data_IF_228000950581
#
_entry.id   IF_228000950581
#
_cell.length_a   1.000
_cell.length_b   1.000
_cell.length_c   1.000
_cell.angle_alpha   90.00
_cell.angle_beta   90.00
_cell.angle_gamma   90.00
#
_symmetry.space_group_name_H-M   'P 1'
#
loop_
_entity.id
_entity.type
_entity.pdbx_description
1 polymer ?
#
# COMPACT_ATOMS: atom_id res chain seq x y z
N UNK A 1 -6.46 12.06 22.81
CA UNK A 1 -6.25 12.29 20.89
C UNK A 1 -7.30 11.48 20.77
N UNK A 2 -8.25 11.99 19.66
CA UNK A 2 -9.00 12.09 18.56
C UNK A 2 -7.99 10.83 17.29
N UNK A 3 -9.14 10.37 16.79
CA UNK A 3 -8.51 9.54 15.67
C UNK A 3 -7.94 10.22 14.48
N UNK A 4 -8.69 11.20 14.10
CA UNK A 4 -8.02 12.27 13.63
C UNK A 4 -6.72 12.66 13.77
N UNK A 5 -6.08 13.15 15.15
CA UNK A 5 -4.83 13.03 15.60
C UNK A 5 -3.77 12.29 15.45
N UNK A 6 -4.21 10.78 15.56
CA UNK A 6 -3.48 9.31 14.87
C UNK A 6 -3.31 9.39 14.02
N UNK A 7 -3.99 9.62 12.77
CA UNK A 7 -3.71 10.03 11.82
C UNK A 7 -2.89 10.78 11.44
N UNK A 8 -3.34 12.13 11.90
CA UNK A 8 -2.12 13.48 11.18
C UNK A 8 -0.19 13.04 11.89
N UNK A 9 -0.70 12.02 13.13
CA UNK A 9 0.78 12.03 13.42
C UNK A 9 0.99 10.92 12.76
N UNK A 10 0.85 10.06 12.28
CA UNK A 10 1.43 8.88 11.84
C UNK A 10 1.52 9.46 10.16
N UNK A 11 0.75 10.25 9.71
CA UNK A 11 1.63 11.03 8.33
C UNK A 11 2.74 11.50 8.58
N UNK A 12 2.92 12.09 9.79
CA UNK A 12 4.44 12.61 10.38
C UNK A 12 5.06 11.62 10.19
N UNK A 13 4.96 10.45 10.86
CA UNK A 13 6.15 9.30 11.13
C UNK A 13 6.39 9.26 9.85
N UNK A 14 5.65 8.73 8.48
CA UNK A 14 5.64 8.13 7.28
C UNK A 14 6.87 9.92 6.46
N UNK A 15 6.26 11.13 6.52
CA UNK A 15 7.07 12.32 6.00
C UNK A 15 8.70 11.96 6.64
N UNK A 16 8.85 11.97 8.26
CA UNK A 16 10.16 11.48 8.35
C UNK A 16 11.17 10.41 7.92
N UNK A 17 10.16 9.46 7.62
CA UNK A 17 11.09 8.33 6.66
C UNK A 17 11.16 8.80 5.19
N UNK A 18 10.49 9.82 5.08
CA UNK A 18 10.66 10.31 3.51
C UNK A 18 9.49 9.77 2.55
N UNK A 19 8.65 9.16 3.10
CA UNK A 19 7.24 9.67 2.02
C UNK A 19 6.53 10.71 2.15
N UNK A 20 6.16 11.06 0.48
CA UNK A 20 5.44 11.72 0.68
C UNK A 20 3.97 11.35 1.46
N UNK A 21 3.13 12.67 1.90
CA UNK A 21 1.94 12.48 2.27
C UNK A 21 1.01 13.86 1.31
N UNK A 22 -0.53 13.01 2.00
CA UNK A 22 -1.36 14.40 1.26
C UNK A 22 -2.83 13.52 2.11
N UNK A 23 -3.39 14.55 1.97
CA UNK A 23 -4.92 14.20 2.73
C UNK A 23 -5.60 14.18 1.51
N UNK A 24 -6.73 12.64 1.87
CA UNK A 24 -7.34 12.20 0.19
C UNK A 24 -8.35 12.90 0.03
N UNK A 25 -8.76 14.12 0.44
CA UNK A 25 -9.76 14.98 -0.57
C UNK A 25 -9.44 16.13 -1.48
N UNK A 26 -8.01 16.32 -0.87
CA UNK A 26 -6.96 17.35 -2.03
C UNK A 26 -6.52 16.12 -3.35
N UNK A 27 -6.62 14.88 -3.13
CA UNK A 27 -6.08 13.90 -4.42
C UNK A 27 -7.54 13.34 -5.19
N UNK A 28 -8.41 13.57 -4.48
CA UNK A 28 -9.48 13.05 -5.11
C UNK A 28 -10.02 13.94 -6.38
N UNK A 29 -11.00 13.07 -6.55
CA UNK A 29 -11.97 13.93 -8.22
C UNK A 29 -12.30 14.97 -7.73
N UNK A 30 -12.13 16.42 -8.27
CA UNK A 30 -12.22 17.66 -8.28
C UNK A 30 -11.43 18.01 -7.07
N UNK A 31 -10.42 17.63 -6.18
CA UNK A 31 -9.41 18.06 -5.06
C UNK A 31 -8.45 18.86 -6.08
N UNK A 32 -7.84 19.67 -5.00
CA UNK A 32 -6.93 20.95 -5.38
C UNK A 32 -5.66 20.31 -5.91
N UNK A 33 -5.33 18.81 -5.71
CA UNK A 33 -4.27 18.03 -5.77
C UNK A 33 -4.35 16.69 -6.86
N UNK A 34 -5.65 16.92 -7.51
CA UNK A 34 -6.44 15.59 -8.16
C UNK A 34 -4.95 14.54 -8.49
N UNK A 35 -5.25 13.97 -8.25
CA UNK A 35 -4.24 12.61 -8.93
C UNK A 35 -5.02 11.21 -9.49
N UNK A 36 -6.70 11.35 -9.10
CA UNK A 36 -7.72 10.17 -9.34
C UNK A 36 -8.66 10.96 -10.02
N UNK A 37 -9.18 10.61 -11.43
CA UNK A 37 -10.19 10.86 -12.40
C UNK A 37 -11.81 10.40 -11.48
N UNK A 38 -11.49 8.90 -11.25
CA UNK A 38 -12.70 8.47 -10.82
C UNK A 38 -12.77 8.17 -9.50
N UNK A 39 -13.67 8.51 -8.64
CA UNK A 39 -13.80 8.00 -7.15
C UNK A 39 -13.44 6.21 -7.23
N UNK A 40 -13.78 5.34 -7.85
CA UNK A 40 -13.66 4.26 -8.04
C UNK A 40 -11.92 3.72 -8.16
N UNK A 41 -11.30 4.56 -8.57
CA UNK A 41 -9.49 4.66 -9.02
C UNK A 41 -9.11 4.77 -7.95
N UNK A 42 -8.23 3.35 -7.35
CA UNK A 42 -7.68 3.06 -5.96
C UNK A 42 -6.12 3.20 -6.68
N UNK A 43 -5.49 2.92 -7.59
CA UNK A 43 -4.40 2.89 -8.48
C UNK A 43 -3.94 4.60 -8.66
N UNK A 44 -3.09 5.47 -8.33
CA UNK A 44 -2.32 6.07 -8.63
C UNK A 44 -1.64 6.19 -10.19
N UNK A 45 -2.72 6.58 -11.51
CA UNK A 45 -1.74 5.69 -12.55
C UNK A 45 -1.05 6.58 -12.62
N UNK A 46 -0.83 7.60 -12.96
CA UNK A 46 0.51 9.18 -13.19
C UNK A 46 1.75 8.70 -12.35
N UNK A 47 1.75 8.42 -11.27
CA UNK A 47 2.06 7.93 -10.13
C UNK A 47 3.05 6.73 -10.50
N UNK A 48 2.30 5.64 -10.98
CA UNK A 48 2.69 4.15 -11.44
C UNK A 48 3.48 4.22 -12.68
N UNK A 49 2.82 5.46 -13.65
CA UNK A 49 3.71 5.22 -14.81
C UNK A 49 5.01 6.19 -14.98
N UNK A 50 5.30 7.02 -13.96
CA UNK A 50 5.97 7.95 -13.89
C UNK A 50 7.20 6.87 -12.67
N UNK A 51 6.90 6.21 -12.18
CA UNK A 51 7.45 5.01 -11.38
C UNK A 51 8.37 3.75 -12.43
N UNK A 52 6.92 3.14 -13.47
CA UNK A 52 7.78 2.43 -14.17
C UNK A 52 8.54 3.37 -15.13
N UNK A 53 9.06 4.54 -15.50
CA UNK A 53 9.85 4.78 -16.86
C UNK A 53 11.16 4.85 -15.79
N UNK A 54 11.28 5.28 -14.58
CA UNK A 54 11.95 6.03 -13.69
C UNK A 54 12.85 4.68 -13.49
N UNK A 55 12.42 3.34 -12.98
CA UNK A 55 12.81 1.95 -12.54
C UNK A 55 13.93 1.49 -13.81
N UNK A 56 12.99 1.79 -15.11
CA UNK A 56 13.10 1.16 -16.25
C UNK A 56 13.54 1.88 -17.41
N UNK A 57 14.45 2.57 -16.98
CA UNK A 57 15.38 3.52 -17.93
C UNK A 57 15.36 3.15 -19.99
N UNK A 58 15.84 1.58 -19.36
CA UNK A 58 16.43 1.11 -20.78
C UNK A 58 15.42 0.75 -21.48
N UNK A 59 13.36 0.64 -21.06
CA UNK A 59 12.62 -0.04 -21.87
C UNK A 59 12.01 0.89 -22.64
N UNK A 60 11.13 0.80 -23.22
CA UNK A 60 10.66 1.54 -24.65
C UNK A 60 9.68 2.17 -24.12
N UNK A 61 8.99 3.23 -24.04
CA UNK A 61 7.24 3.95 -24.05
C UNK A 61 6.28 2.70 -24.09
N UNK A 62 6.24 2.15 -25.25
CA UNK A 62 5.40 1.01 -25.53
C UNK A 62 5.60 0.09 -24.97
N UNK A 63 6.84 -0.68 -24.13
CA UNK A 63 6.57 -1.52 -23.14
C UNK A 63 6.25 -0.98 -22.30
N UNK A 64 6.59 -0.10 -21.49
CA UNK A 64 6.08 0.41 -20.34
C UNK A 64 4.33 0.44 -20.18
N UNK A 65 3.81 1.35 -21.27
CA UNK A 65 2.39 1.55 -21.66
C UNK A 65 2.02 0.05 -21.75
N UNK A 66 2.53 -0.95 -22.05
CA UNK A 66 1.65 -2.19 -22.39
C UNK A 66 1.83 -2.85 -21.08
N UNK A 67 2.69 -2.93 -20.65
CA UNK A 67 3.47 -3.64 -18.67
C UNK A 67 2.23 -2.90 -17.93
N UNK A 68 1.54 -1.70 -17.93
CA UNK A 68 1.29 -0.80 -17.11
C UNK A 68 0.00 -1.51 -17.27
N UNK A 69 -0.89 -1.53 -18.94
CA UNK A 69 -2.39 -1.90 -18.84
C UNK A 69 -2.40 -3.55 -18.48
N UNK A 70 -1.11 -4.18 -18.75
CA UNK A 70 -1.26 -5.52 -18.53
C UNK A 70 -1.26 -5.62 -17.14
N UNK A 71 -0.99 -4.95 -15.87
CA UNK A 71 -1.50 -4.76 -14.55
C UNK A 71 -2.66 -4.80 -14.54
N UNK A 72 -2.91 -3.45 -14.97
CA UNK A 72 -4.33 -3.09 -14.48
C UNK A 72 -5.75 -4.12 -14.71
N UNK A 73 -5.73 -4.83 -16.31
CA UNK A 73 -6.27 -6.06 -16.66
C UNK A 73 -5.83 -6.86 -16.00
N UNK A 74 -5.19 -7.66 -15.70
CA UNK A 74 -4.94 -8.66 -14.76
C UNK A 74 -5.27 -8.76 -13.17
N UNK A 75 -5.10 -8.00 -12.68
CA UNK A 75 -5.49 -7.00 -11.37
C UNK A 75 -7.32 -7.20 -11.71
N UNK A 76 -7.92 -6.57 -12.67
CA UNK A 76 -9.31 -6.42 -13.33
C UNK A 76 -10.02 -7.60 -13.41
N UNK A 77 -9.48 -9.21 -14.48
CA UNK A 77 -10.40 -9.67 -14.32
C UNK A 77 -10.17 -11.01 -13.95
N UNK A 78 -9.44 -11.22 -12.93
CA UNK A 78 -9.73 -11.63 -11.32
C UNK A 78 -11.05 -11.41 -10.58
N UNK A 79 -11.86 -12.57 -10.25
CA UNK A 79 -13.08 -12.26 -9.67
C UNK A 79 -13.17 -12.11 -8.29
N UNK A 80 -11.87 -13.43 -8.25
CA UNK A 80 -11.83 -13.71 -6.39
C UNK A 80 -10.55 -12.88 -6.21
N UNK A 81 -10.48 -12.22 -4.87
CA UNK A 81 -9.62 -10.97 -4.23
C UNK A 81 -8.16 -11.52 -4.10
N UNK A 82 -8.34 -12.44 -3.53
CA UNK A 82 -6.75 -13.67 -3.57
C UNK A 82 -6.15 -13.93 -4.36
N UNK A 83 -7.30 -14.38 -5.53
CA UNK A 83 -5.83 -14.89 -6.92
C UNK A 83 -5.46 -13.15 -7.51
N UNK A 84 -6.46 -11.93 -7.15
CA UNK A 84 -6.11 -11.09 -7.68
C UNK A 84 -4.87 -10.07 -7.01
N UNK A 85 -4.54 -10.59 -5.57
CA UNK A 85 -3.09 -10.54 -5.04
C UNK A 85 -2.29 -11.47 -5.51
N UNK A 86 -2.46 -12.68 -5.60
CA UNK A 86 -1.77 -13.71 -5.73
C UNK A 86 -0.51 -13.19 -6.89
N UNK A 87 -1.64 -12.95 -8.15
CA UNK A 87 -0.96 -12.57 -9.85
C UNK A 87 -0.14 -11.24 -9.32
N UNK A 88 -0.63 -9.86 -8.72
CA UNK A 88 0.23 -9.25 -8.33
C UNK A 88 1.14 -9.20 -7.70
N UNK A 89 1.29 -10.72 -6.37
CA UNK A 89 2.61 -10.92 -6.27
C UNK A 89 3.84 -11.28 -6.81
N UNK A 90 2.75 -12.53 -7.91
CA UNK A 90 4.01 -13.42 -8.95
C UNK A 90 4.46 -11.48 -9.75
N UNK A 91 3.96 -11.06 -10.06
CA UNK A 91 4.20 -9.86 -11.13
C UNK A 91 5.32 -8.87 -10.18
N UNK A 92 5.14 -8.59 -9.16
CA UNK A 92 5.49 -7.91 -8.09
C UNK A 92 7.25 -8.44 -8.02
N UNK A 93 7.26 -10.08 -7.85
CA UNK A 93 8.57 -10.63 -7.64
C UNK A 93 9.16 -10.52 -9.25
N UNK A 94 8.29 -11.07 -9.80
CA UNK A 94 9.04 -11.76 -11.22
C UNK A 94 9.04 -10.41 -12.34
N UNK A 95 7.77 -9.42 -11.88
CA UNK A 95 8.05 -8.45 -13.16
C UNK A 95 7.14 -8.58 -13.70
N UNK A 96 7.17 -8.04 -14.84
CA UNK A 96 6.49 -8.10 -15.98
C UNK A 96 7.16 -8.43 -17.75
N UNK A 97 7.03 -9.06 -18.01
CA UNK A 97 7.58 -9.48 -19.67
C UNK A 97 6.12 -9.40 -20.81
N UNK A 98 6.75 -8.59 -21.36
CA UNK A 98 5.80 -7.96 -22.54
C UNK A 98 6.83 -7.82 -23.72
N UNK A 99 5.94 -7.92 -25.35
CA UNK A 99 6.40 -7.87 -26.16
C UNK A 99 6.03 -6.33 -27.26
N UNK A 100 6.84 -5.76 -27.33
CA UNK A 100 6.90 -4.48 -27.55
C UNK A 100 7.98 -3.40 -28.74
N UNK A 101 8.23 -3.09 -29.70
CA UNK A 101 9.08 -2.08 -30.21
C UNK A 101 10.45 -1.44 -29.48
N UNK A 102 11.40 -1.94 -29.79
CA UNK A 102 12.54 -1.34 -28.70
C UNK A 102 12.48 0.35 -29.16
N UNK A 103 13.40 1.08 -28.56
CA UNK A 103 13.86 2.45 -29.58
C UNK A 103 14.80 2.84 -30.63
N UNK A 104 14.65 1.51 -30.97
CA UNK A 104 15.19 1.47 -32.59
C UNK A 104 14.10 0.98 -33.27
N UNK A 105 12.75 0.50 -32.91
CA UNK A 105 11.26 0.01 -33.79
C UNK A 105 12.00 -1.70 -34.03
N UNK A 106 12.58 -2.38 -33.26
CA UNK A 106 12.78 -3.39 -33.15
C UNK A 106 11.86 -4.77 -31.99
N UNK A 107 10.56 -5.33 -32.91
CA UNK A 107 9.90 -6.06 -32.16
C UNK A 107 10.88 -7.19 -31.59
N UNK A 108 11.06 -6.96 -29.81
CA UNK A 108 11.14 -7.93 -28.72
C UNK A 108 10.44 -7.93 -27.68
N UNK A 109 11.12 -8.74 -26.96
CA UNK A 109 10.56 -9.40 -25.67
C UNK A 109 11.29 -8.46 -24.46
N UNK A 110 10.34 -7.57 -23.53
CA UNK A 110 11.07 -6.64 -22.75
C UNK A 110 10.88 -6.91 -21.65
N UNK A 111 11.47 -6.90 -20.06
CA UNK A 111 11.32 -7.46 -18.76
C UNK A 111 10.99 -5.45 -18.52
N UNK A 112 9.87 -5.70 -17.79
CA UNK A 112 9.95 -4.47 -16.95
C UNK A 112 9.67 -4.69 -15.53
N UNK A 113 10.21 -4.14 -14.57
CA UNK A 113 10.25 -4.43 -13.07
C UNK A 113 9.45 -3.25 -12.28
N UNK A 114 8.64 -3.66 -11.95
CA UNK A 114 7.50 -3.11 -10.36
C UNK A 114 7.86 -1.74 -9.40
N UNK A 115 8.76 -2.92 -8.76
CA UNK A 115 9.58 -2.26 -7.64
C UNK A 115 11.18 -2.39 -7.73
N UNK A 116 11.60 -1.09 -7.39
CA UNK A 116 13.24 -1.10 -7.50
C UNK A 116 13.52 -1.85 -6.35
N UNK A 117 13.60 -3.38 -6.51
CA UNK A 117 14.34 -3.69 -4.66
C UNK A 117 15.95 -3.55 -4.38
N UNK A 118 16.56 -3.11 -5.80
CA UNK A 118 18.19 -2.84 -5.37
C UNK A 118 17.92 -1.44 -4.58
N UNK A 119 17.67 -0.39 -5.89
CA UNK A 119 17.55 1.02 -5.19
C UNK A 119 16.29 1.49 -4.73
N UNK A 120 15.79 1.16 -2.71
CA UNK A 120 14.79 1.37 -2.88
C UNK A 120 13.95 3.09 -3.06
N UNK A 121 15.03 3.75 -3.01
CA UNK A 121 14.84 4.93 -2.94
C UNK A 121 14.50 5.25 -4.21
N UNK A 122 14.77 4.85 -5.46
CA UNK A 122 13.59 4.95 -6.96
C UNK A 122 12.27 4.84 -7.13
N UNK A 123 11.82 3.79 -5.70
CA UNK A 123 10.25 3.55 -5.55
C UNK A 123 9.91 5.03 -5.34
N UNK A 124 8.55 5.80 -5.81
CA UNK A 124 7.65 6.42 -4.92
C UNK A 124 7.18 5.73 -3.69
N UNK A 125 6.97 6.47 -3.09
CA UNK A 125 6.69 6.13 -1.61
C UNK A 125 5.46 7.20 -1.26
N UNK A 126 3.99 7.00 -0.56
CA UNK A 126 3.35 7.77 -0.81
C UNK A 126 2.55 7.37 0.50
N UNK A 127 2.13 8.34 1.49
CA UNK A 127 1.01 7.82 2.67
C UNK A 127 -0.08 8.89 2.45
N UNK A 128 -1.23 8.27 2.60
CA UNK A 128 -2.27 9.25 2.26
C UNK A 128 -3.52 8.55 3.34
N UNK A 129 -4.01 9.58 4.29
CA UNK A 129 -5.07 9.62 5.36
C UNK A 129 -6.43 9.78 4.51
N UNK A 130 -7.60 9.17 4.64
CA UNK A 130 -9.00 9.83 4.26
C UNK A 130 -8.92 9.37 3.20
N UNK A 131 -8.23 8.13 2.71
CA UNK A 131 -8.52 8.05 1.22
C UNK A 131 -9.68 7.25 0.73
N UNK A 132 -10.75 8.18 0.22
CA UNK A 132 -11.79 7.44 0.20
C UNK A 132 -12.78 6.71 -1.27
N UNK A 133 -13.47 5.87 -1.49
CA UNK A 133 -13.31 5.37 -2.22
C UNK A 133 -15.26 4.93 -2.78
N UNK A 134 -15.23 5.32 -3.63
CA UNK A 134 -17.15 4.94 -3.90
C UNK A 134 -17.61 3.78 -5.13
N UNK A 135 -18.50 3.30 -4.74
CA UNK A 135 -18.48 2.32 -5.74
C UNK A 135 -20.43 2.64 -5.55
N UNK A 136 -21.06 2.86 -6.96
CA UNK A 136 -22.40 3.51 -6.55
C UNK A 136 -22.63 4.29 -5.59
N UNK A 137 -23.91 3.54 -4.75
CA UNK A 137 -23.94 4.07 -3.67
C UNK A 137 -22.86 3.94 -1.70
N UNK A 138 -22.08 3.29 -2.24
CA UNK A 138 -21.29 2.66 -1.14
C UNK A 138 -19.93 3.35 -1.46
N UNK A 139 -19.65 3.62 0.04
CA UNK A 139 -18.86 4.75 0.21
C UNK A 139 -17.30 4.06 1.32
N UNK A 140 -16.17 3.81 0.78
CA UNK A 140 -15.14 3.51 2.51
C UNK A 140 -14.51 4.46 2.25
N UNK A 141 -13.61 4.82 3.38
CA UNK A 141 -12.38 5.62 3.60
C UNK A 141 -12.06 5.33 4.68
N UNK A 142 -10.65 4.12 4.09
CA UNK A 142 -9.94 4.12 5.30
C UNK A 142 -8.83 5.02 6.34
N UNK A 143 -8.71 5.09 7.07
CA UNK A 143 -7.94 6.32 7.85
C UNK A 143 -6.22 6.83 7.15
N UNK A 144 -6.12 5.38 6.48
CA UNK A 144 -4.75 5.24 5.87
C UNK A 144 -4.38 4.21 4.97
N UNK A 145 -3.95 5.19 3.98
CA UNK A 145 -3.69 3.85 2.62
C UNK A 145 -2.22 4.42 2.06
N UNK A 146 -1.22 3.44 2.29
CA UNK A 146 0.21 3.57 2.06
C UNK A 146 0.13 2.78 0.39
N UNK A 147 1.06 3.63 -0.44
CA UNK A 147 1.23 3.36 -1.95
C UNK A 147 2.67 3.28 -2.11
N UNK A 148 2.94 2.45 -2.45
CA UNK A 148 4.52 2.08 -3.75
C UNK A 148 4.13 2.42 -5.58
N UNK A 149 4.89 3.14 -5.70
CA UNK A 149 4.83 3.13 -7.48
C UNK A 149 3.48 3.49 -7.65
N UNK A 150 2.67 4.33 -7.18
CA UNK A 150 1.26 4.96 -7.02
C UNK A 150 -0.11 3.29 -6.86
N UNK A 151 0.64 2.12 -6.45
CA UNK A 151 0.17 0.66 -6.11
C UNK A 151 -0.47 0.80 -4.54
N UNK A 152 -1.68 0.59 -4.37
CA UNK A 152 -2.40 0.55 -2.56
C UNK A 152 -1.18 -0.99 -2.20
N UNK A 153 -0.46 -0.79 -1.24
CA UNK A 153 0.34 -1.78 -0.80
C UNK A 153 0.27 -2.16 0.75
N UNK A 154 -0.46 -0.75 1.68
CA UNK A 154 -0.72 -1.04 2.97
C UNK A 154 -2.12 -0.33 3.35
N UNK A 155 -3.05 -0.96 4.17
CA UNK A 155 -4.34 -0.28 4.50
C UNK A 155 -4.31 -0.47 6.15
N UNK A 156 -4.30 1.18 6.68
CA UNK A 156 -4.18 1.16 7.97
C UNK A 156 -6.00 1.29 8.67
N UNK A 157 -6.36 0.71 9.42
CA UNK A 157 -8.04 0.91 10.30
C UNK A 157 -7.41 1.51 11.77
N UNK A 158 -7.61 2.66 12.30
CA UNK A 158 -6.85 3.40 13.31
C UNK A 158 -8.66 3.08 14.15
N UNK A 159 -8.47 3.24 15.29
CA UNK A 159 -8.99 4.23 16.37
C UNK A 159 -8.91 4.89 17.40
N UNK A 160 -9.74 5.58 18.09
CA UNK A 160 -9.24 6.56 19.53
C UNK A 160 -8.60 5.52 20.22
N UNK A 161 -7.42 6.26 21.13
CA UNK A 161 -6.54 5.65 21.88
C UNK A 161 -7.85 5.06 23.05
N UNK A 162 -7.62 3.76 23.48
CA UNK A 162 -8.11 2.81 24.27
C UNK A 162 -7.19 2.40 25.49
N UNK A 163 -7.33 1.59 26.56
CA UNK A 163 -6.54 0.90 27.06
C UNK A 163 -6.94 -0.63 27.13
N UNK A 164 -7.35 -1.08 25.93
CA UNK A 164 -8.16 -2.59 25.40
C UNK A 164 -8.04 -2.72 24.05
N UNK A 165 -7.65 -3.72 23.67
CA UNK A 165 -7.43 -4.57 22.58
C UNK A 165 -8.57 -4.73 22.04
N UNK A 166 -9.62 -4.82 22.32
CA UNK A 166 -11.37 -5.04 22.03
C UNK A 166 -11.61 -4.14 21.07
N UNK A 167 -10.86 -2.94 20.96
CA UNK A 167 -11.01 -1.80 19.79
C UNK A 167 -10.59 -1.92 18.38
N UNK A 168 -9.15 -3.39 18.62
CA UNK A 168 -8.09 -3.34 17.43
C UNK A 168 -9.55 -4.94 16.65
N UNK A 169 -9.92 -5.19 17.13
CA UNK A 169 -10.75 -6.26 16.49
C UNK A 169 -12.31 -5.74 15.99
N UNK A 170 -12.68 -4.79 16.47
CA UNK A 170 -13.75 -3.75 15.49
C UNK A 170 -12.59 -3.56 14.26
N UNK A 171 -12.14 -2.59 14.27
CA UNK A 171 -11.30 -2.60 13.02
C UNK A 171 -11.01 -3.42 12.11
N UNK A 172 -10.44 -4.44 12.85
CA UNK A 172 -10.10 -5.55 11.77
C UNK A 172 -11.30 -6.50 10.63
N UNK A 173 -12.43 -6.19 11.62
CA UNK A 173 -13.83 -6.08 11.19
C UNK A 173 -14.37 -5.16 10.18
N UNK A 174 -13.62 -3.99 10.75
CA UNK A 174 -14.01 -2.30 9.24
C UNK A 174 -13.02 -3.11 8.01
N UNK A 175 -11.62 -3.44 8.05
CA UNK A 175 -10.85 -4.06 6.93
C UNK A 175 -11.60 -5.15 6.09
N UNK A 176 -12.05 -6.12 7.00
CA UNK A 176 -13.19 -7.26 6.65
C UNK A 176 -14.39 -6.58 5.45
N UNK A 177 -15.08 -6.16 6.11
CA UNK A 177 -15.92 -4.86 5.64
C UNK A 177 -15.43 -4.62 4.29
N UNK A 178 -14.51 -3.26 4.50
CA UNK A 178 -13.67 -2.93 3.08
C UNK A 178 -13.22 -4.15 2.10
N UNK A 179 -12.47 -5.24 2.47
CA UNK A 179 -12.26 -5.95 1.31
C UNK A 179 -13.71 -6.55 0.52
N UNK A 180 -14.74 -6.98 1.00
CA UNK A 180 -15.72 -7.68 0.69
C UNK A 180 -16.75 -5.97 -0.27
N UNK A 181 -16.38 -5.16 -0.13
CA UNK A 181 -16.99 -3.70 -0.73
C UNK A 181 -16.42 -2.99 -1.85
N UNK A 182 -14.77 -3.03 -1.60
CA UNK A 182 -14.39 -2.35 -2.69
C UNK A 182 -12.70 -3.76 -2.43
N UNK A 183 -12.91 -4.71 -2.99
CA UNK A 183 -11.93 -5.34 -3.35
C UNK A 183 -11.00 -5.04 -4.08
N UNK A 184 -11.27 -3.80 -5.05
CA UNK A 184 -9.99 -3.11 -5.70
C UNK A 184 -9.12 -2.87 -4.88
N UNK A 185 -9.23 -2.06 -4.18
CA UNK A 185 -8.11 -1.78 -3.08
C UNK A 185 -7.22 -2.45 -2.85
N UNK A 186 -7.89 -3.89 -2.63
CA UNK A 186 -6.73 -4.42 -1.94
C UNK A 186 -6.36 -5.96 -2.74
N UNK A 187 -6.24 -5.65 -3.74
CA UNK A 187 -5.81 -6.21 -5.17
C UNK A 187 -3.78 -6.29 -5.32
N UNK A 188 -3.70 -5.38 -4.73
CA UNK A 188 -2.17 -5.06 -4.64
C UNK A 188 -1.49 -4.73 -3.21
N UNK A 189 -2.45 -5.42 -2.36
CA UNK A 189 -2.34 -5.13 -0.65
C UNK A 189 -1.38 -6.38 -0.52
N UNK A 190 -0.38 -5.50 0.61
CA UNK A 190 0.18 -6.80 0.99
C UNK A 190 0.23 -6.84 2.67
N UNK A 191 -0.22 -5.49 3.08
CA UNK A 191 0.05 -5.48 4.70
C UNK A 191 -0.99 -4.71 4.73
N UNK A 192 -2.38 -5.81 5.82
CA UNK A 192 -2.97 -4.69 6.58
C UNK A 192 -2.93 -4.36 8.30
N UNK A 193 -3.03 -3.17 8.48
CA UNK A 193 -2.99 -2.71 9.55
C UNK A 193 -3.76 -2.38 10.63
N UNK A 194 -4.18 -2.79 11.97
CA UNK A 194 -5.29 -2.44 12.85
C UNK A 194 -4.12 -1.89 13.81
N UNK A 195 -4.86 -0.53 14.34
CA UNK A 195 -4.16 -0.07 15.75
C UNK A 195 -4.77 0.83 16.60
N UNK A 196 -4.73 1.12 17.78
CA UNK A 196 -5.44 2.45 18.16
C UNK A 196 -4.11 2.83 19.25
N UNK A 197 -3.03 3.71 18.46
CA UNK A 197 -2.12 4.15 18.71
C UNK A 197 -1.34 2.92 19.87
N UNK A 198 -1.81 2.55 20.85
CA UNK A 198 -0.78 2.25 21.97
C UNK A 198 -0.50 0.85 21.51
N UNK A 199 -1.81 0.55 21.16
CA UNK A 199 -1.38 -1.65 20.50
C UNK A 199 -1.66 -1.56 18.91
N UNK A 200 -0.73 -2.21 18.40
CA UNK A 200 -1.15 -2.36 16.92
C UNK A 200 -0.91 -3.57 16.57
N UNK A 201 -1.49 -3.91 15.50
CA UNK A 201 -0.96 -5.41 14.88
C UNK A 201 -1.30 -5.33 13.56
N UNK A 202 -0.44 -6.37 12.71
CA UNK A 202 -0.72 -6.55 11.04
C UNK A 202 -0.42 -7.74 10.61
N UNK A 203 -1.03 -8.23 9.60
CA UNK A 203 -0.98 -8.97 8.74
C UNK A 203 -1.26 -8.86 7.59
N UNK A 204 -0.99 -10.10 6.47
CA UNK A 204 -1.46 -10.17 5.35
C UNK A 204 -3.07 -10.44 5.14
N UNK A 205 -3.23 -10.15 3.40
CA UNK A 205 -4.88 -10.13 3.16
C UNK A 205 -5.36 -11.29 3.54
N UNK A 206 -5.12 -12.51 3.72
CA UNK A 206 -6.32 -13.45 4.27
C UNK A 206 -5.75 -14.03 5.61
N UNK A 207 -5.07 -13.12 6.24
CA UNK A 207 -4.80 -13.54 7.55
C UNK A 207 -5.72 -13.90 8.47
N UNK A 208 -6.17 -14.54 9.24
CA UNK A 208 -7.30 -14.67 10.65
C UNK A 208 -6.40 -13.43 11.65
N UNK A 209 -7.50 -12.88 12.48
CA UNK A 209 -7.11 -12.39 14.02
C UNK A 209 -6.32 -12.85 14.60
N UNK A 210 -5.93 -14.27 14.47
CA UNK A 210 -4.71 -15.21 15.30
C UNK A 210 -3.08 -14.51 15.01
N UNK A 211 -3.71 -14.52 13.78
CA UNK A 211 -2.12 -13.97 12.56
C UNK A 211 -2.08 -13.17 12.54
N UNK A 212 -2.51 -11.79 13.19
CA UNK A 212 -2.49 -10.06 13.43
C UNK A 212 -1.41 -10.08 14.32
N UNK A 213 -0.41 -10.15 14.19
CA UNK A 213 0.54 -9.90 15.07
C UNK A 213 1.72 -8.48 15.62
N UNK A 214 1.32 -8.13 16.83
CA UNK A 214 2.68 -6.91 16.79
C UNK A 214 4.22 -6.91 16.04
N UNK A 215 4.03 -5.55 15.04
CA UNK A 215 5.44 -5.40 15.15
C UNK A 215 6.51 -5.23 16.24
N UNK A 216 7.66 -5.98 16.12
CA UNK A 216 8.39 -5.86 17.88
C UNK A 216 9.85 -5.64 17.13
N UNK A 217 11.16 -4.70 17.31
CA UNK A 217 12.50 -4.34 17.29
C UNK A 217 12.92 -5.48 18.19
N UNK A 218 13.98 -5.89 17.94
CA UNK A 218 15.26 -6.52 19.31
C UNK A 218 14.93 -5.85 20.72
N UNK A 219 14.90 -4.61 20.42
CA UNK A 219 15.05 -3.83 21.86
C UNK A 219 14.02 -4.02 22.76
N UNK A 220 12.49 -4.40 21.87
CA UNK A 220 11.45 -4.44 22.31
C UNK A 220 11.37 -6.19 22.68
N UNK A 221 12.57 -6.80 22.03
CA UNK A 221 12.55 -8.32 22.31
C UNK A 221 13.00 -8.44 23.99
N UNK A 222 13.85 -7.77 23.69
CA UNK A 222 14.93 -8.06 25.35
C UNK A 222 14.14 -7.38 25.99
N UNK A 223 13.16 -6.62 26.51
CA UNK A 223 12.12 -5.79 27.59
C UNK A 223 13.05 -5.00 27.96
N UNK A 224 13.79 -4.25 27.30
CA UNK A 224 14.42 -3.02 27.84
C UNK A 224 13.11 -1.91 27.99
N UNK A 225 12.05 -1.95 26.76
CA UNK A 225 10.91 -1.20 26.68
C UNK A 225 9.86 -1.97 27.09
N UNK A 226 9.46 -1.86 28.32
CA UNK A 226 8.12 -1.96 29.00
C UNK A 226 7.07 -0.89 28.80
N UNK A 227 7.80 -0.02 28.53
CA UNK A 227 7.18 1.11 28.33
C UNK A 227 7.26 1.86 26.47
N UNK A 228 6.52 0.71 25.56
CA UNK A 228 6.74 1.05 24.42
C UNK A 228 5.78 2.45 24.31
N UNK A 229 5.77 3.74 24.37
CA UNK A 229 4.83 5.06 24.60
C UNK A 229 3.82 4.21 23.53
N UNK A 230 4.04 3.64 22.33
CA UNK A 230 3.13 3.78 21.36
C UNK A 230 3.45 2.91 19.80
N UNK A 231 2.58 1.54 20.36
CA UNK A 231 2.94 0.66 19.31
C UNK A 231 3.15 0.67 17.64
N UNK A 232 1.81 1.68 17.32
CA UNK A 232 2.01 2.07 16.08
C UNK A 232 3.28 2.96 15.34
N UNK A 233 3.83 3.63 16.31
CA UNK A 233 5.11 4.39 16.19
C UNK A 233 6.52 3.50 15.59
N UNK A 234 6.39 2.32 16.67
CA UNK A 234 7.39 1.09 16.46
C UNK A 234 6.72 0.08 15.10
N UNK A 235 5.77 0.49 14.81
CA UNK A 235 4.85 -0.74 13.70
C UNK A 235 5.61 0.32 12.28
N UNK A 236 5.39 1.77 12.46
CA UNK A 236 5.75 2.57 11.24
C UNK A 236 7.03 2.97 10.86
N UNK A 237 7.75 3.36 11.57
CA UNK A 237 9.21 3.47 11.98
C UNK A 237 9.59 2.42 11.55
N UNK A 238 9.68 0.72 12.05
CA UNK A 238 10.01 -0.62 11.62
C UNK A 238 10.07 -1.21 10.51
N UNK A 239 8.77 -1.36 10.46
CA UNK A 239 8.01 -2.41 9.31
C UNK A 239 8.05 -1.34 8.16
N UNK A 240 7.66 -0.23 8.09
CA UNK A 240 7.52 0.75 6.72
C UNK A 240 8.90 1.00 6.53
N UNK A 241 10.28 1.34 7.04
CA UNK A 241 11.32 1.37 6.84
C UNK A 241 11.67 0.58 5.16
N UNK A 242 11.78 1.47 3.91
CA UNK A 242 11.91 1.38 2.51
C UNK A 242 12.81 0.13 2.24
N UNK A 243 13.79 -0.19 2.71
CA UNK A 243 14.48 -0.60 2.17
C UNK A 243 13.85 -2.47 3.02
N UNK A 244 13.47 -2.17 4.26
CA UNK A 244 13.18 -3.72 4.79
C UNK A 244 11.77 -4.05 4.69
N UNK A 245 10.73 -2.81 4.35
CA UNK A 245 9.78 -3.28 3.50
C UNK A 245 9.49 -3.46 2.08
N UNK A 246 10.59 -3.69 1.22
CA UNK A 246 10.74 -3.78 0.28
C UNK A 246 11.30 -5.56 0.36
N UNK A 247 12.17 -5.84 1.10
CA UNK A 247 12.56 -7.28 1.48
C UNK A 247 11.33 -7.98 1.63
N UNK A 248 10.60 -7.29 2.69
CA UNK A 248 9.59 -7.72 3.56
C UNK A 248 8.14 -8.29 2.33
N UNK A 249 8.05 -7.70 1.39
CA UNK A 249 7.02 -7.94 0.59
C UNK A 249 7.26 -8.67 -0.91
N UNK A 250 9.28 -8.66 -0.74
CA UNK A 250 9.18 -9.64 -1.91
C UNK A 250 9.35 -11.03 -1.32
N UNK A 251 10.34 -11.47 0.02
CA UNK A 251 10.49 -12.33 0.48
C UNK A 251 9.19 -13.60 1.67
N UNK A 252 8.35 -12.48 2.13
CA UNK A 252 7.18 -13.17 3.10
C UNK A 252 5.99 -13.03 3.35
N UNK A 253 5.89 -12.56 1.88
CA UNK A 253 4.06 -12.29 1.54
C UNK A 253 3.76 -13.15 0.66
#
# INVERSE_FOLDING_TARGET
>A
MLEADIEDQALVWFEEMGYQTAHGPDIAPGGDAEERYDWHDVILSARFEDSLARINPDASPEALSIAAAKLRRDLAEQTVLERSNQAFQEMLVEGITVEAADNQGVRKAQHIIIVDRNRPENNDWFAVNQFEVRSGNSIRKPDIVVFLNGLPVAVFELKRIASEQIHLKKAFNQLGTYKRDFPQLFRTNEILVVSNMRYSRFGSLTASWEWFMPWRTMETMEGESQDVTWELEVMIRGLFQKDLFVDYIHDYV
#
